data_IF_703231325635
#
_entry.id   IF_703231325635
#
_cell.length_a   1.000
_cell.length_b   1.000
_cell.length_c   1.000
_cell.angle_alpha   90.00
_cell.angle_beta   90.00
_cell.angle_gamma   90.00
#
_symmetry.space_group_name_H-M   'P 1'
#
loop_
_entity.id
_entity.type
_entity.pdbx_description
1 polymer ?
#
# COMPACT_ATOMS: atom_id res chain seq x y z
N UNK A 1 -1.36 10.20 -25.04
CA UNK A 1 -2.30 10.61 -23.94
C UNK A 1 -1.65 11.13 -22.53
N UNK A 2 -2.22 12.44 -21.87
CA UNK A 2 -1.89 12.76 -20.75
C UNK A 2 -2.49 11.59 -19.70
N UNK A 3 -1.70 11.06 -18.56
CA UNK A 3 -2.21 10.82 -17.51
C UNK A 3 -3.31 11.08 -16.56
N UNK A 4 -4.38 10.88 -16.90
CA UNK A 4 -5.19 11.85 -15.61
C UNK A 4 -4.80 11.60 -14.11
N UNK A 5 -5.26 13.13 -13.30
CA UNK A 5 -5.23 12.82 -12.39
C UNK A 5 -5.80 12.06 -11.48
N UNK A 6 -5.82 11.48 -10.31
CA UNK A 6 -6.53 10.65 -9.66
C UNK A 6 -5.92 11.08 -8.17
N UNK A 7 -6.98 11.39 -7.09
CA UNK A 7 -6.50 11.42 -5.53
C UNK A 7 -7.48 10.37 -4.93
N UNK A 8 -7.58 9.79 -4.22
CA UNK A 8 -8.89 8.89 -3.60
C UNK A 8 -8.38 9.33 -1.94
N UNK A 9 -9.44 9.98 -1.37
CA UNK A 9 -9.39 10.54 0.03
C UNK A 9 -9.49 9.67 0.90
N UNK A 10 -8.11 8.63 1.41
CA UNK A 10 -8.17 8.08 2.23
C UNK A 10 -7.63 8.23 3.39
N UNK A 11 -7.91 8.61 5.01
CA UNK A 11 -8.06 8.33 5.82
C UNK A 11 -6.41 7.95 5.92
N UNK A 12 -5.24 8.52 6.50
CA UNK A 12 -4.58 7.98 6.79
C UNK A 12 -4.03 6.94 7.93
N UNK A 13 -3.67 6.10 8.42
CA UNK A 13 -3.23 4.86 9.12
C UNK A 13 -1.86 5.05 9.34
N UNK A 14 -1.24 5.94 10.59
CA UNK A 14 -0.02 5.39 10.43
C UNK A 14 0.45 4.00 11.10
N UNK A 15 1.73 3.46 11.19
CA UNK A 15 1.95 1.96 11.84
C UNK A 15 2.30 2.62 13.10
N UNK A 16 2.62 1.33 13.96
CA UNK A 16 2.50 1.97 15.77
C UNK A 16 3.72 1.27 16.06
N UNK A 17 4.48 0.57 14.98
CA UNK A 17 5.72 0.14 14.88
C UNK A 17 6.57 -0.01 13.97
N UNK A 18 7.68 -0.65 14.00
CA UNK A 18 8.35 -0.63 12.72
C UNK A 18 8.00 -1.97 11.94
N UNK A 19 7.46 -3.03 12.77
CA UNK A 19 6.81 -4.54 11.72
C UNK A 19 5.54 -4.52 11.40
N UNK A 20 4.57 -3.26 11.39
CA UNK A 20 3.44 -3.63 11.24
C UNK A 20 3.01 -2.70 10.07
N UNK A 21 4.02 -2.37 8.63
CA UNK A 21 3.24 -1.37 7.55
C UNK A 21 2.37 -2.03 6.91
N UNK A 22 2.44 -3.61 6.82
CA UNK A 22 1.38 -4.32 6.23
C UNK A 22 -0.67 -4.16 6.69
N UNK A 23 -0.61 -4.87 8.47
CA UNK A 23 -1.36 -4.21 9.18
C UNK A 23 -1.90 -2.15 9.07
N UNK A 24 -1.36 -1.46 8.62
CA UNK A 24 -1.37 -0.23 8.36
C UNK A 24 -2.20 0.02 7.43
N UNK A 25 -1.49 -0.52 6.05
CA UNK A 25 -2.33 -0.35 4.68
C UNK A 25 -3.05 -1.16 4.68
N UNK A 26 -3.19 -2.55 5.60
CA UNK A 26 -4.80 -2.94 5.03
C UNK A 26 -5.79 -2.48 5.93
N UNK A 27 -5.84 -1.81 7.20
CA UNK A 27 -6.68 -0.85 7.83
C UNK A 27 -7.23 0.15 6.83
N UNK A 28 -6.25 1.55 6.26
CA UNK A 28 -6.77 2.25 5.32
C UNK A 28 -7.17 1.13 4.12
N UNK A 29 -6.82 0.56 3.41
CA UNK A 29 -7.59 -0.29 2.19
C UNK A 29 -9.32 -0.28 2.69
N UNK A 30 -9.26 -1.24 3.88
CA UNK A 30 -10.80 -1.60 4.35
C UNK A 30 -11.66 -0.27 4.70
N UNK A 31 -11.03 0.45 5.48
CA UNK A 31 -12.09 1.85 5.27
C UNK A 31 -12.26 2.37 4.67
N UNK A 32 -11.42 2.60 3.50
CA UNK A 32 -12.11 3.06 1.91
C UNK A 32 -13.02 2.05 1.52
N UNK A 33 -13.43 0.86 2.05
CA UNK A 33 -14.64 0.00 1.47
C UNK A 33 -15.69 0.17 3.09
N UNK A 34 -15.44 0.94 3.47
CA UNK A 34 -16.52 1.18 4.72
C UNK A 34 -16.40 -0.28 5.70
N UNK A 35 -15.81 -0.21 5.53
CA UNK A 35 -14.91 -1.65 6.61
C UNK A 35 -13.81 -1.51 7.85
N UNK A 36 -14.17 -1.97 8.85
CA UNK A 36 -13.20 -1.44 10.44
C UNK A 36 -13.03 -2.68 10.82
N UNK A 37 -11.97 -2.84 11.70
CA UNK A 37 -11.82 -3.81 12.21
C UNK A 37 -11.08 -3.31 13.34
N UNK A 38 -10.81 -3.87 14.50
CA UNK A 38 -10.05 -3.18 16.32
C UNK A 38 -8.30 -3.69 15.19
N UNK A 39 -7.50 -2.77 15.81
CA UNK A 39 -5.93 -3.01 15.70
C UNK A 39 -5.28 -4.26 15.56
N UNK A 40 -5.94 -4.26 16.96
CA UNK A 40 -5.28 -5.64 17.66
C UNK A 40 -5.22 -6.59 17.16
N UNK A 41 -6.99 -6.92 16.75
CA UNK A 41 -7.52 -8.03 15.80
C UNK A 41 -6.65 -7.90 14.18
N UNK A 42 -6.91 -6.93 13.50
CA UNK A 42 -5.78 -7.55 12.35
C UNK A 42 -4.58 -7.84 12.71
N UNK A 43 -4.09 -7.13 13.77
CA UNK A 43 -2.24 -7.70 13.97
C UNK A 43 -2.23 -9.23 14.03
N UNK A 44 -3.28 -9.87 14.77
CA UNK A 44 -3.79 -11.28 14.56
C UNK A 44 -3.49 -11.75 13.55
N UNK A 45 -4.97 -11.69 12.56
CA UNK A 45 -5.05 -11.75 11.43
C UNK A 45 -4.15 -12.02 10.80
N UNK A 46 -3.51 -11.00 10.72
CA UNK A 46 -2.11 -10.41 9.57
C UNK A 46 -0.83 -11.34 10.03
N UNK A 47 -1.06 -11.82 11.35
CA UNK A 47 0.61 -12.66 11.93
C UNK A 47 1.39 -11.76 12.18
N UNK A 48 1.09 -10.60 12.22
CA UNK A 48 2.47 -9.40 12.72
C UNK A 48 3.42 -9.77 13.93
N UNK A 49 4.51 -9.71 13.40
CA UNK A 49 5.63 -9.69 14.39
C UNK A 49 6.37 -8.40 14.32
N UNK A 50 7.42 -8.01 15.66
CA UNK A 50 8.04 -6.99 15.88
C UNK A 50 8.83 -6.96 14.59
N UNK A 51 9.46 -7.79 13.50
CA UNK A 51 10.27 -8.11 12.55
C UNK A 51 9.36 -7.43 11.17
N UNK A 52 7.78 -7.26 11.47
CA UNK A 52 7.25 -7.80 10.59
C UNK A 52 6.48 -9.17 10.10
N UNK A 53 5.94 -8.85 8.77
CA UNK A 53 5.35 -9.64 8.12
C UNK A 53 5.40 -10.12 6.66
N UNK A 54 5.56 -11.32 6.54
CA UNK A 54 5.75 -12.03 4.92
C UNK A 54 4.16 -11.47 4.20
N UNK A 55 4.84 -10.74 3.03
CA UNK A 55 3.45 -9.65 2.35
C UNK A 55 2.54 -10.66 1.90
N UNK A 56 2.47 -11.99 1.73
CA UNK A 56 1.63 -13.21 1.36
C UNK A 56 0.44 -13.31 2.36
N UNK A 57 0.93 -12.16 3.79
CA UNK A 57 -0.04 -12.78 4.68
C UNK A 57 -1.87 -11.80 4.43
N UNK A 58 -1.55 -10.75 3.36
CA UNK A 58 -2.52 -10.30 3.23
C UNK A 58 -3.54 -11.25 2.54
N UNK A 59 -3.53 -12.18 2.12
CA UNK A 59 -4.38 -13.04 1.87
C UNK A 59 -5.36 -13.83 2.64
N UNK A 60 -4.53 -13.37 4.06
CA UNK A 60 -5.69 -13.82 5.17
C UNK A 60 -6.70 -13.14 5.44
N UNK A 61 -7.18 -11.34 5.31
CA UNK A 61 -8.38 -11.00 4.52
C UNK A 61 -9.37 -11.55 4.25
N UNK A 62 -9.38 -12.35 3.52
CA UNK A 62 -10.57 -13.28 3.07
C UNK A 62 -10.97 -13.69 4.01
N UNK A 63 -10.41 -14.29 5.39
CA UNK A 63 -11.57 -14.20 6.23
C UNK A 63 -12.42 -13.27 6.80
N UNK A 64 -12.14 -12.55 6.41
CA UNK A 64 -13.35 -11.20 6.25
C UNK A 64 -14.48 -11.03 5.76
N UNK A 65 -14.66 -12.18 4.83
CA UNK A 65 -15.29 -12.03 3.65
C UNK A 65 -14.90 -10.48 2.22
N UNK A 66 -13.79 -10.72 2.37
CA UNK A 66 -13.08 -9.64 1.39
C UNK A 66 -12.34 -10.58 0.50
N UNK A 67 -12.63 -10.39 -0.88
CA UNK A 67 -11.62 -10.16 -1.81
C UNK A 67 -10.20 -9.62 -1.95
N UNK A 68 -9.59 -10.53 -2.35
CA UNK A 68 -8.09 -9.96 -1.92
C UNK A 68 -6.91 -10.67 -2.96
N UNK A 69 -6.53 -10.13 -3.87
CA UNK A 69 -5.79 -10.42 -4.67
C UNK A 69 -4.35 -9.61 -4.51
N UNK A 70 -3.28 -11.01 -4.46
CA UNK A 70 -1.93 -10.67 -4.48
C UNK A 70 -1.03 -10.92 -5.40
N UNK A 71 -0.28 -10.68 -6.13
CA UNK A 71 -0.29 -10.82 -7.45
C UNK A 71 1.03 -9.66 -8.07
N UNK A 72 1.37 -9.80 -9.49
CA UNK A 72 1.93 -8.77 -9.96
C UNK A 72 1.54 -8.22 -11.48
N UNK A 73 1.61 -7.11 -11.09
CA UNK A 73 1.24 -6.20 -12.03
C UNK A 73 2.36 -5.18 -12.68
N UNK A 74 2.09 -4.10 -13.78
CA UNK A 74 3.25 -3.23 -13.72
C UNK A 74 2.44 -1.87 -13.95
N UNK A 75 2.96 -0.46 -13.74
CA UNK A 75 2.42 0.86 -14.23
C UNK A 75 1.36 1.04 -14.80
N UNK A 76 1.06 0.47 -15.66
CA UNK A 76 0.02 0.49 -16.64
C UNK A 76 -1.71 -0.11 -15.59
N UNK A 77 -0.89 -1.37 -15.18
CA UNK A 77 -2.16 -1.78 -14.56
C UNK A 77 -2.47 -1.30 -12.97
N UNK A 78 -1.48 -0.67 -12.47
CA UNK A 78 -1.94 0.33 -11.29
C UNK A 78 -2.70 1.37 -11.46
N UNK A 79 -2.06 2.13 -12.94
CA UNK A 79 -2.70 3.18 -12.86
C UNK A 79 -4.26 2.95 -13.34
N UNK A 80 -4.61 1.60 -14.25
CA UNK A 80 -6.16 0.96 -14.01
C UNK A 80 -6.99 0.79 -12.91
N UNK A 81 -6.23 0.12 -12.00
CA UNK A 81 -6.90 0.17 -10.56
C UNK A 81 -7.07 1.07 -9.57
N UNK A 82 -6.19 2.59 -9.80
CA UNK A 82 -6.44 3.85 -9.14
C UNK A 82 -7.71 4.69 -10.14
N UNK A 83 -7.78 4.66 -11.17
CA UNK A 83 -8.50 4.76 -12.45
C UNK A 83 -9.94 4.55 -11.93
N UNK A 84 -9.59 3.02 -11.38
CA UNK A 84 -11.16 2.82 -11.13
C UNK A 84 -11.60 2.81 -9.52
N UNK A 85 -10.72 3.40 -8.72
CA UNK A 85 -11.24 3.95 -7.40
C UNK A 85 -10.66 2.77 -6.03
N UNK A 86 -9.62 2.24 -6.81
CA UNK A 86 -8.86 1.29 -5.95
C UNK A 86 -7.75 2.04 -5.07
N UNK A 87 -7.10 2.20 -4.19
CA UNK A 87 -6.36 1.85 -3.69
C UNK A 87 -5.86 0.62 -3.74
N UNK A 88 -4.00 0.81 -3.67
CA UNK A 88 -3.64 0.15 -4.06
C UNK A 88 -2.62 -0.24 -3.04
N UNK A 89 -1.79 -1.59 -2.78
CA UNK A 89 -1.36 -1.71 -1.58
C UNK A 89 0.02 -2.57 -2.18
N UNK A 90 0.79 -1.45 -2.62
CA UNK A 90 2.11 -1.61 -3.07
C UNK A 90 3.50 -2.35 -2.31
N UNK A 91 3.95 -3.51 -2.38
CA UNK A 91 5.42 -3.67 -1.89
C UNK A 91 6.91 -3.27 -2.35
N UNK A 92 7.71 -2.62 -1.18
CA UNK A 92 8.61 -1.91 -2.39
C UNK A 92 9.95 -2.05 -1.22
N UNK A 93 11.25 -1.82 -1.78
CA UNK A 93 12.80 -1.18 -0.88
C UNK A 93 12.37 0.41 -0.74
N UNK A 94 12.56 0.68 0.35
CA UNK A 94 12.57 1.76 0.91
C UNK A 94 14.20 2.54 0.34
N UNK A 95 14.80 1.59 0.00
CA UNK A 95 16.38 2.73 -0.11
C UNK A 95 16.41 3.60 -1.48
N UNK A 96 15.18 2.54 -2.26
CA UNK A 96 15.07 3.90 -3.43
C UNK A 96 14.03 5.07 -3.53
N UNK A 97 13.33 5.35 -2.42
CA UNK A 97 12.90 6.36 -1.64
C UNK A 97 12.59 7.75 -1.35
N UNK A 98 12.98 8.64 -2.08
CA UNK A 98 13.66 9.78 -1.84
C UNK A 98 13.46 10.35 -0.55
N UNK A 99 11.96 10.01 0.31
CA UNK A 99 11.65 10.04 1.41
C UNK A 99 12.24 8.95 2.79
N UNK A 100 12.47 8.32 2.39
CA UNK A 100 13.47 7.30 2.97
C UNK A 100 15.26 7.32 3.18
N UNK A 101 16.11 7.31 4.51
CA UNK A 101 17.19 7.12 4.64
C UNK A 101 17.91 6.18 4.64
N UNK A 102 17.04 4.98 4.91
CA UNK A 102 17.37 3.94 4.87
C UNK A 102 17.12 2.54 4.38
N UNK A 103 17.56 1.23 3.27
CA UNK A 103 16.66 0.34 2.73
C UNK A 103 16.22 -0.56 3.66
N UNK A 104 14.80 -1.03 3.54
CA UNK A 104 14.10 -1.95 4.38
C UNK A 104 12.82 -2.33 3.07
N UNK A 105 12.54 -3.93 3.71
CA UNK A 105 11.03 -4.11 3.03
C UNK A 105 10.47 -3.22 3.78
N UNK A 106 9.09 -3.03 2.95
CA UNK A 106 7.90 -2.08 3.32
C UNK A 106 6.65 -2.30 2.41
N UNK A 107 5.48 -1.74 3.04
CA UNK A 107 4.32 -1.97 2.42
C UNK A 107 4.15 -0.72 2.72
N UNK A 108 3.42 0.14 1.41
CA UNK A 108 2.37 1.31 1.51
C UNK A 108 1.31 1.31 0.92
N UNK A 109 0.35 2.30 0.56
CA UNK A 109 -0.80 2.37 -0.14
C UNK A 109 -0.67 3.52 -1.02
N UNK A 110 -0.86 2.79 -1.90
CA UNK A 110 -1.06 4.06 -3.10
C UNK A 110 -2.33 4.57 -3.61
N UNK A 111 -2.75 6.18 -3.38
CA UNK A 111 -4.04 6.43 -3.09
C UNK A 111 -3.79 7.00 -4.71
N UNK A 112 -3.19 7.57 -5.32
CA UNK A 112 -3.61 8.12 -6.48
C UNK A 112 -2.16 8.41 -7.03
N UNK A 113 -2.19 9.51 -8.40
CA UNK A 113 -1.62 9.45 -9.07
C UNK A 113 -1.73 10.71 -10.27
N UNK A 114 -0.50 11.14 -10.97
CA UNK A 114 -0.79 12.02 -12.00
C UNK A 114 0.44 11.72 -13.18
N UNK A 115 0.17 12.51 -14.05
CA UNK A 115 1.33 12.02 -15.10
C UNK A 115 2.98 12.43 -14.46
N UNK A 116 2.95 12.73 -13.56
CA UNK A 116 4.84 12.94 -13.30
C UNK A 116 4.87 12.18 -11.73
N UNK A 117 4.10 11.62 -10.88
CA UNK A 117 4.11 11.01 -9.36
C UNK A 117 3.40 10.45 -9.58
N UNK A 118 3.14 9.04 -8.41
CA UNK A 118 2.09 9.02 -7.24
C UNK A 118 2.01 9.22 -6.42
N UNK A 119 0.76 9.32 -5.77
CA UNK A 119 0.49 9.83 -4.52
C UNK A 119 0.35 8.76 -3.30
N UNK A 120 1.24 8.44 -2.11
CA UNK A 120 1.00 7.36 -1.44
C UNK A 120 0.77 7.78 -0.07
N UNK A 121 0.09 6.82 0.37
CA UNK A 121 0.04 7.34 2.15
C UNK A 121 1.30 5.75 2.72
N UNK A 122 2.43 6.23 3.20
CA UNK A 122 2.95 5.62 3.84
C UNK A 122 3.03 5.96 4.96
N UNK A 123 2.67 4.41 5.79
CA UNK A 123 2.62 3.99 7.31
C UNK A 123 3.50 4.69 8.05
N UNK A 124 4.74 4.80 7.73
CA UNK A 124 6.42 5.55 8.23
C UNK A 124 5.99 6.56 8.21
N UNK A 125 5.24 7.54 7.92
CA UNK A 125 5.29 8.94 7.88
C UNK A 125 4.06 9.24 8.20
N UNK A 126 4.05 10.56 9.42
CA UNK A 126 3.08 11.22 9.65
C UNK A 126 2.16 12.11 8.60
N UNK A 127 2.82 12.73 7.60
CA UNK A 127 2.38 13.38 6.79
C UNK A 127 1.72 12.45 5.94
N UNK A 128 0.35 12.99 4.48
CA UNK A 128 0.15 11.94 3.73
C UNK A 128 -0.56 12.89 3.19
N UNK A 129 -1.20 12.95 1.60
CA UNK A 129 -0.22 11.68 0.79
C UNK A 129 0.92 12.19 0.82
N UNK A 130 2.11 11.71 0.55
CA UNK A 130 3.69 11.89 0.04
C UNK A 130 3.50 11.49 -1.50
N UNK A 131 4.20 12.82 -2.04
CA UNK A 131 4.47 12.50 -3.41
C UNK A 131 5.56 11.87 -3.61
N UNK A 132 5.61 10.77 -4.62
CA UNK A 132 7.13 10.07 -4.96
C UNK A 132 7.11 10.13 -6.99
N UNK A 133 7.70 10.34 -7.50
CA UNK A 133 8.19 10.25 -8.66
C UNK A 133 7.88 8.99 -9.37
N UNK A 134 8.07 8.94 -10.69
CA UNK A 134 7.53 8.21 -11.08
C UNK A 134 8.37 6.73 -11.23
N UNK A 135 10.19 7.42 -11.53
CA UNK A 135 11.12 6.55 -11.85
C UNK A 135 11.56 6.14 -10.06
N UNK A 136 11.44 6.73 -9.37
CA UNK A 136 11.63 6.59 -7.90
C UNK A 136 10.56 5.29 -6.91
N UNK A 137 9.21 5.53 -8.05
CA UNK A 137 8.67 4.91 -7.38
C UNK A 137 8.61 3.46 -7.74
N UNK A 138 8.82 3.45 -9.38
CA UNK A 138 9.05 1.76 -10.42
C UNK A 138 10.28 1.60 -9.47
N UNK A 139 11.33 2.10 -9.70
CA UNK A 139 12.99 1.39 -8.68
C UNK A 139 12.54 1.12 -7.26
N UNK A 140 11.40 1.53 -6.53
CA UNK A 140 11.48 0.65 -5.66
C UNK A 140 10.26 -0.61 -5.30
N UNK A 141 9.46 -0.77 -6.14
CA UNK A 141 8.55 -1.54 -6.45
C UNK A 141 9.33 -2.76 -7.28
N UNK A 142 10.02 -2.17 -8.16
CA UNK A 142 10.69 -3.71 -9.01
C UNK A 142 11.87 -4.25 -8.13
N UNK A 143 12.45 -4.01 -7.07
CA UNK A 143 13.11 -4.07 -6.27
C UNK A 143 12.55 -5.29 -5.02
N UNK A 144 10.89 -5.56 -5.51
CA UNK A 144 9.75 -6.46 -4.90
C UNK A 144 9.07 -7.27 -5.86
N UNK A 145 9.72 -7.29 -7.19
CA UNK A 145 9.13 -8.05 -7.95
C UNK A 145 7.75 -7.78 -8.81
N UNK A 146 7.61 -6.21 -8.59
CA UNK A 146 5.77 -5.72 -8.59
C UNK A 146 4.84 -6.64 -8.11
N UNK A 147 5.15 -6.79 -7.53
CA UNK A 147 3.92 -7.48 -5.78
C UNK A 147 3.06 -6.03 -6.17
N UNK A 148 2.05 -6.59 -5.75
CA UNK A 148 0.60 -5.03 -5.08
C UNK A 148 -0.09 -6.53 -4.59
N UNK A 149 -1.55 -6.08 -4.09
CA UNK A 149 -2.37 -5.98 -3.35
C UNK A 149 -3.72 -5.32 -3.71
N UNK A 150 -4.69 -6.07 -3.59
CA UNK A 150 -6.13 -5.49 -3.98
C UNK A 150 -6.92 -6.06 -3.12
N UNK A 151 -7.73 -5.53 -2.59
CA UNK A 151 -9.02 -5.22 -1.33
C UNK A 151 -10.04 -4.90 -2.22
N UNK A 152 -11.29 -5.83 -2.03
CA UNK A 152 -12.33 -5.51 -2.26
C UNK A 152 -13.14 -6.24 -1.97
N UNK A 153 -14.61 -5.63 -2.03
CA UNK A 153 -15.53 -6.41 -1.52
C UNK A 153 -16.17 -7.55 -2.11
#
# INVERSE_FOLDING_TARGET
MPVPKVLLPIPHQPQQSDGDCLAACASMAMAHLGRTIDYAQLFKLLRIKPYGAPAGNIRLLADLNLAVVYSQTDLTGLRAMLQHGWPVIIFVRTDELPHWTYGTDHALLVVGCDEDQMYVNDPACSEFPITVPWGDFELAWLARDYYYALITL
#
